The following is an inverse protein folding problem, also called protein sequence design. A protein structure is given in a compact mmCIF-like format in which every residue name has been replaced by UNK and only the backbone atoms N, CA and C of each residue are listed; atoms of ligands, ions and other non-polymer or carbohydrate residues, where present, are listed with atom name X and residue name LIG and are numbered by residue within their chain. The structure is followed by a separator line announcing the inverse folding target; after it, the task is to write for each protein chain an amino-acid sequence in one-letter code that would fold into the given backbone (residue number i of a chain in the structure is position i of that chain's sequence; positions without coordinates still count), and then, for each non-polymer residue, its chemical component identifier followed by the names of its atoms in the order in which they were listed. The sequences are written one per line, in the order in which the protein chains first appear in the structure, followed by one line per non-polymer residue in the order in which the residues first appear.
data_IF_292499742239
#
_entry.id   IF_292499742239
#
_cell.length_a   1.000
_cell.length_b   1.000
_cell.length_c   1.000
_cell.angle_alpha   90.00
_cell.angle_beta   90.00
_cell.angle_gamma   90.00
#
_symmetry.space_group_name_H-M   'P 1'
#
loop_
_entity.id
_entity.type
_entity.pdbx_description
1 polymer ?
#
# COMPACT_ATOMS: atom_id res chain seq x y z
N UNK A 1 -40.98 -46.91 -38.84
CA UNK A 1 -41.30 -45.72 -38.16
C UNK A 1 -40.54 -44.34 -38.25
N UNK A 2 -39.94 -43.71 -39.41
CA UNK A 2 -39.34 -42.44 -39.22
C UNK A 2 -40.57 -41.22 -40.15
N UNK A 3 -41.70 -41.32 -39.90
CA UNK A 3 -42.46 -39.94 -40.83
C UNK A 3 -42.94 -39.09 -39.47
N UNK A 4 -42.81 -38.75 -38.84
CA UNK A 4 -42.74 -37.94 -37.74
C UNK A 4 -42.32 -36.44 -37.50
N UNK A 5 -41.12 -37.35 -37.43
CA UNK A 5 -39.79 -36.14 -37.16
C UNK A 5 -39.30 -35.02 -38.47
N UNK A 6 -40.04 -34.93 -39.80
CA UNK A 6 -39.24 -34.04 -40.69
C UNK A 6 -40.65 -33.24 -40.55
N UNK A 7 -42.13 -33.80 -40.32
CA UNK A 7 -43.21 -32.79 -41.06
C UNK A 7 -42.77 -31.68 -39.96
N UNK A 8 -42.21 -31.75 -38.63
CA UNK A 8 -42.14 -30.41 -37.61
C UNK A 8 -40.62 -29.48 -38.13
N UNK A 9 -39.70 -30.48 -38.76
CA UNK A 9 -38.34 -29.50 -38.92
C UNK A 9 -38.64 -29.02 -40.38
N UNK A 10 -39.70 -29.19 -41.36
CA UNK A 10 -40.65 -28.65 -42.81
C UNK A 10 -41.21 -26.95 -42.22
N UNK A 11 -42.01 -27.32 -41.21
CA UNK A 11 -43.04 -26.10 -40.48
C UNK A 11 -42.44 -25.01 -40.28
N UNK A 12 -41.16 -25.46 -39.62
CA UNK A 12 -40.32 -24.36 -39.16
C UNK A 12 -39.10 -23.91 -39.71
N UNK A 13 -39.02 -24.58 -41.16
CA UNK A 13 -38.51 -23.74 -42.09
C UNK A 13 -39.31 -23.00 -42.94
N UNK A 14 -40.25 -23.38 -42.65
CA UNK A 14 -41.43 -22.26 -43.65
C UNK A 14 -41.21 -20.75 -43.35
N UNK A 15 -41.34 -20.46 -42.40
CA UNK A 15 -41.53 -18.88 -41.57
C UNK A 15 -39.85 -18.61 -40.88
N UNK A 16 -39.13 -17.97 -41.98
CA UNK A 16 -37.67 -17.37 -41.28
C UNK A 16 -38.33 -16.38 -40.26
N UNK A 17 -36.94 -16.49 -39.20
CA UNK A 17 -37.06 -15.59 -37.56
C UNK A 17 -37.32 -14.33 -38.32
N UNK A 18 -38.59 -13.60 -38.07
CA UNK A 18 -38.60 -12.16 -39.16
C UNK A 18 -37.73 -11.76 -37.74
N UNK A 19 -36.91 -10.71 -38.23
CA UNK A 19 -36.29 -9.61 -37.45
C UNK A 19 -37.06 -8.52 -36.98
N UNK A 20 -37.66 -8.47 -36.08
CA UNK A 20 -38.82 -7.21 -35.66
C UNK A 20 -38.11 -5.96 -35.72
N UNK A 21 -36.87 -5.72 -35.85
CA UNK A 21 -35.70 -4.55 -36.18
C UNK A 21 -36.06 -4.50 -37.65
N UNK A 22 -36.25 -5.16 -38.70
CA UNK A 22 -35.60 -4.96 -40.00
C UNK A 22 -37.15 -4.11 -40.57
N UNK A 23 -36.93 -3.24 -41.01
CA UNK A 23 -38.00 -2.34 -41.91
C UNK A 23 -38.82 -3.25 -42.88
N UNK A 24 -40.10 -3.32 -42.97
CA UNK A 24 -40.84 -4.37 -43.74
C UNK A 24 -40.01 -3.94 -45.37
N UNK A 25 -39.99 -4.99 -46.31
CA UNK A 25 -39.49 -5.38 -47.27
C UNK A 25 -40.76 -4.90 -48.25
N UNK A 26 -42.31 -5.35 -47.35
CA UNK A 26 -43.28 -4.79 -48.69
C UNK A 26 -43.82 -3.75 -48.52
N UNK A 27 -44.66 -3.04 -49.91
CA UNK A 27 -44.78 -1.94 -50.22
C UNK A 27 -45.56 -1.11 -49.04
N UNK A 28 -45.36 -0.24 -48.11
CA UNK A 28 -45.71 0.35 -47.07
C UNK A 28 -46.75 0.62 -47.35
N UNK A 29 -48.14 0.56 -46.62
CA UNK A 29 -49.57 1.05 -46.48
C UNK A 29 -49.43 2.47 -46.31
N UNK A 30 -50.28 2.84 -47.52
CA UNK A 30 -50.30 4.47 -47.69
C UNK A 30 -51.27 5.06 -46.58
N UNK A 31 -51.94 3.92 -45.50
CA UNK A 31 -53.47 4.62 -45.24
C UNK A 31 -53.00 4.49 -43.90
N UNK A 32 -53.26 4.90 -42.85
CA UNK A 32 -54.12 4.96 -41.51
C UNK A 32 -54.79 4.07 -41.24
N UNK A 33 -54.63 2.60 -40.10
CA UNK A 33 -55.30 1.77 -39.55
C UNK A 33 -56.07 2.25 -38.61
N UNK A 34 -56.04 3.44 -38.26
CA UNK A 34 -56.35 4.63 -36.59
C UNK A 34 -57.42 4.65 -37.57
N UNK A 35 -58.78 4.47 -36.18
CA UNK A 35 -60.43 5.19 -36.43
C UNK A 35 -59.98 6.41 -36.37
N UNK A 36 -61.08 7.60 -36.97
CA UNK A 36 -60.51 9.15 -36.40
C UNK A 36 -60.51 9.82 -35.74
N UNK A 37 -61.35 8.74 -34.54
CA UNK A 37 -61.43 9.35 -33.12
C UNK A 37 -60.11 8.82 -32.12
N UNK A 38 -59.69 7.82 -32.54
CA UNK A 38 -58.31 7.09 -32.06
C UNK A 38 -57.05 8.59 -32.52
N UNK A 39 -57.40 8.52 -33.75
CA UNK A 39 -56.23 9.89 -34.59
C UNK A 39 -56.44 11.26 -33.76
N UNK A 40 -57.48 11.93 -33.32
CA UNK A 40 -57.98 12.71 -32.72
C UNK A 40 -57.46 12.98 -31.72
N UNK A 41 -57.65 11.87 -30.75
CA UNK A 41 -56.91 11.77 -30.01
C UNK A 41 -55.50 12.27 -29.41
N UNK A 42 -54.98 10.97 -30.56
CA UNK A 42 -53.58 10.37 -29.85
C UNK A 42 -52.86 11.83 -30.67
N UNK A 43 -53.64 13.00 -31.92
CA UNK A 43 -52.99 14.21 -32.09
C UNK A 43 -52.95 15.17 -30.90
N UNK A 44 -54.10 15.37 -30.29
CA UNK A 44 -54.23 16.04 -29.24
C UNK A 44 -53.28 16.12 -27.87
N UNK A 45 -53.29 14.19 -27.15
CA UNK A 45 -52.53 13.87 -26.51
C UNK A 45 -50.76 14.76 -27.23
N UNK A 46 -50.37 14.07 -28.40
CA UNK A 46 -49.20 14.77 -28.53
C UNK A 46 -48.91 16.73 -28.83
N UNK A 47 -50.47 17.12 -29.08
CA UNK A 47 -49.93 18.81 -28.59
C UNK A 47 -49.91 19.07 -27.30
N UNK A 48 -50.59 18.49 -26.46
CA UNK A 48 -50.48 18.85 -25.21
C UNK A 48 -48.42 18.54 -24.80
N UNK A 49 -48.61 17.06 -25.07
CA UNK A 49 -46.95 17.23 -24.79
C UNK A 49 -46.09 17.57 -25.17
N UNK A 50 -45.89 18.15 -26.56
CA UNK A 50 -45.35 19.90 -27.11
C UNK A 50 -45.41 21.10 -26.14
N UNK A 51 -46.95 21.09 -26.15
CA UNK A 51 -46.68 22.33 -25.07
C UNK A 51 -45.88 22.51 -23.61
N UNK A 52 -46.12 21.15 -22.75
CA UNK A 52 -45.87 21.14 -21.90
C UNK A 52 -44.17 21.08 -21.85
N UNK A 53 -43.59 20.54 -22.90
CA UNK A 53 -42.33 20.52 -22.86
C UNK A 53 -41.73 21.64 -23.20
N UNK A 54 -42.53 22.53 -24.15
CA UNK A 54 -42.06 24.03 -24.24
C UNK A 54 -41.91 24.57 -23.24
N UNK A 55 -43.27 24.64 -22.64
CA UNK A 55 -43.38 25.73 -21.43
C UNK A 55 -42.26 25.03 -20.04
N UNK A 56 -41.83 23.58 -19.77
CA UNK A 56 -40.72 23.24 -19.14
C UNK A 56 -39.78 24.10 -19.68
N UNK A 57 -39.29 23.85 -20.87
CA UNK A 57 -37.44 24.35 -21.35
C UNK A 57 -37.43 25.89 -21.19
N UNK A 58 -38.72 26.70 -20.83
CA UNK A 58 -38.67 28.08 -21.75
C UNK A 58 -39.08 28.49 -19.74
N UNK A 59 -39.85 27.88 -19.24
CA UNK A 59 -39.74 28.20 -17.66
C UNK A 59 -38.43 28.86 -17.36
N UNK A 60 -37.21 27.72 -17.05
CA UNK A 60 -36.19 28.12 -16.95
C UNK A 60 -35.09 29.40 -16.99
N UNK A 61 -35.58 29.30 -18.49
CA UNK A 61 -34.57 30.71 -19.02
C UNK A 61 -35.62 31.53 -19.38
N UNK A 62 -37.07 32.05 -18.65
CA UNK A 62 -37.99 33.10 -18.90
C UNK A 62 -37.60 33.64 -17.45
N UNK A 63 -37.31 33.30 -16.71
CA UNK A 63 -36.85 33.97 -15.23
C UNK A 63 -35.71 34.79 -15.51
N UNK A 64 -34.18 34.67 -16.06
CA UNK A 64 -33.34 35.14 -16.45
C UNK A 64 -33.32 37.23 -17.29
N UNK A 65 -34.50 36.42 -17.99
CA UNK A 65 -34.14 37.64 -19.35
C UNK A 65 -36.07 38.24 -19.60
N UNK A 66 -36.94 37.64 -18.99
CA UNK A 66 -38.55 38.02 -19.11
C UNK A 66 -39.27 37.99 -18.23
N UNK A 67 -38.50 37.79 -17.16
CA UNK A 67 -39.13 37.45 -15.64
C UNK A 67 -39.25 39.58 -15.60
N UNK A 68 -40.36 38.91 -14.62
CA UNK A 68 -40.73 40.39 -13.58
C UNK A 68 -39.25 40.46 -13.18
N UNK A 69 -39.31 41.94 -12.82
CA UNK A 69 -38.13 42.42 -11.88
C UNK A 69 -37.87 41.22 -10.69
N UNK A 70 -39.21 41.14 -9.90
CA UNK A 70 -38.90 40.46 -8.62
C UNK A 70 -37.81 39.01 -8.70
N UNK A 71 -38.36 38.69 -9.85
CA UNK A 71 -38.03 37.38 -10.29
C UNK A 71 -36.41 37.06 -10.95
N UNK A 72 -36.05 37.95 -11.36
CA UNK A 72 -34.72 38.43 -12.12
C UNK A 72 -34.06 38.45 -10.92
N UNK A 73 -34.03 39.32 -9.94
CA UNK A 73 -33.63 39.87 -8.59
C UNK A 73 -33.54 38.40 -8.27
N UNK A 74 -34.52 37.68 -8.09
CA UNK A 74 -34.41 36.46 -6.90
C UNK A 74 -33.18 35.60 -7.60
N UNK A 75 -33.12 35.59 -9.08
CA UNK A 75 -32.31 34.17 -9.87
C UNK A 75 -30.98 35.02 -10.18
N UNK A 76 -31.00 36.41 -9.79
CA UNK A 76 -29.36 37.29 -9.49
C UNK A 76 -29.08 36.71 -8.21
N UNK A 77 -29.69 36.67 -7.09
CA UNK A 77 -29.43 35.99 -5.17
C UNK A 77 -29.41 34.81 -5.18
N UNK A 78 -29.74 34.12 -6.05
CA UNK A 78 -29.76 32.76 -5.84
C UNK A 78 -28.56 32.31 -6.49
N UNK A 79 -28.07 32.72 -7.97
CA UNK A 79 -26.63 32.49 -8.29
C UNK A 79 -25.75 33.04 -7.55
N UNK A 80 -25.40 34.48 -6.62
CA UNK A 80 -24.64 34.65 -5.85
C UNK A 80 -23.89 34.02 -4.49
N UNK A 81 -25.86 33.06 -4.03
CA UNK A 81 -25.76 32.43 -3.38
C UNK A 81 -25.09 31.08 -3.28
N UNK A 82 -25.31 30.19 -4.56
CA UNK A 82 -25.16 29.60 -4.80
C UNK A 82 -22.91 29.27 -5.06
N UNK A 83 -22.72 30.05 -5.62
CA UNK A 83 -21.24 30.28 -6.10
C UNK A 83 -20.71 30.83 -4.50
N UNK A 84 -21.52 31.70 -3.36
CA UNK A 84 -20.65 31.50 -2.22
C UNK A 84 -20.51 30.37 -1.85
N UNK A 85 -21.79 29.41 -1.26
CA UNK A 85 -21.57 28.13 -0.94
C UNK A 85 -20.34 27.20 -1.64
N UNK A 86 -20.54 27.76 -2.64
CA UNK A 86 -19.25 26.80 -3.64
C UNK A 86 -18.03 27.32 -3.12
N UNK A 87 -17.85 28.67 -3.09
CA UNK A 87 -16.33 29.14 -2.45
C UNK A 87 -15.89 28.94 -0.96
N UNK A 88 -17.31 28.73 -0.45
CA UNK A 88 -17.19 28.53 1.07
C UNK A 88 -16.66 27.05 1.83
N UNK A 89 -17.25 26.09 0.70
CA UNK A 89 -17.02 24.53 0.60
C UNK A 89 -15.74 24.19 0.02
N UNK A 90 -15.18 24.77 -1.00
CA UNK A 90 -13.70 25.19 -1.58
C UNK A 90 -12.97 25.06 -0.34
N UNK A 91 -13.27 26.40 0.38
CA UNK A 91 -12.16 26.85 1.06
C UNK A 91 -11.98 25.97 2.39
N UNK A 92 -13.38 25.56 2.79
CA UNK A 92 -13.05 24.54 3.82
C UNK A 92 -12.07 23.17 3.53
N UNK A 93 -12.32 22.45 2.04
CA UNK A 93 -11.44 21.30 1.56
C UNK A 93 -9.97 21.50 1.90
N UNK A 94 -9.85 22.92 1.01
CA UNK A 94 -8.51 23.03 1.45
C UNK A 94 -7.84 23.50 2.67
N UNK A 95 -8.45 23.95 3.26
CA UNK A 95 -8.09 24.16 4.65
C UNK A 95 -8.04 22.90 5.37
N UNK A 96 -8.87 21.99 4.73
CA UNK A 96 -8.67 20.38 5.99
C UNK A 96 -7.97 19.95 4.68
N UNK A 97 -7.20 20.17 3.84
CA UNK A 97 -6.20 19.07 3.08
C UNK A 97 -4.84 19.73 3.34
N UNK A 98 -4.57 21.21 3.59
CA UNK A 98 -3.22 21.60 4.20
C UNK A 98 -3.08 21.13 5.85
N UNK A 99 -3.90 21.20 6.72
CA UNK A 99 -4.13 20.50 7.86
C UNK A 99 -3.41 19.00 7.80
N UNK A 100 -4.47 18.33 7.54
CA UNK A 100 -3.77 16.85 7.02
C UNK A 100 -2.26 16.30 5.97
N UNK A 101 -2.04 17.75 5.45
CA UNK A 101 -0.79 17.46 4.94
C UNK A 101 0.20 17.85 5.83
N UNK A 102 0.33 19.06 7.01
CA UNK A 102 0.89 19.41 7.80
C UNK A 102 1.10 18.33 8.86
N UNK A 103 -0.19 17.57 9.35
CA UNK A 103 0.31 16.26 9.96
C UNK A 103 1.05 15.16 9.65
N UNK A 104 1.13 15.11 8.09
CA UNK A 104 1.50 14.00 7.92
C UNK A 104 3.31 14.57 7.97
N UNK A 105 3.55 15.59 7.09
CA UNK A 105 4.77 16.28 7.19
C UNK A 105 5.54 16.00 8.56
N UNK A 106 4.42 16.75 9.87
CA UNK A 106 5.47 16.65 11.07
C UNK A 106 5.79 14.86 11.51
N UNK A 107 4.71 13.90 11.14
CA UNK A 107 4.72 12.49 11.45
C UNK A 107 6.49 12.53 10.86
N UNK A 108 6.31 12.19 9.50
CA UNK A 108 7.34 12.32 8.73
C UNK A 108 8.43 12.59 9.58
N UNK A 109 8.74 13.51 9.79
CA UNK A 109 10.17 14.25 10.77
C UNK A 109 10.23 13.94 11.69
N UNK A 110 8.84 13.50 12.44
CA UNK A 110 9.38 12.67 14.15
C UNK A 110 9.94 11.29 13.31
N UNK A 111 9.48 10.86 12.55
CA UNK A 111 9.71 9.17 12.30
C UNK A 111 11.58 9.16 11.76
N UNK A 112 11.82 10.57 10.68
CA UNK A 112 12.85 10.36 10.53
C UNK A 112 13.98 10.33 11.25
N UNK A 113 13.76 11.76 12.29
CA UNK A 113 14.20 12.05 14.03
C UNK A 113 14.52 11.00 14.30
N UNK A 114 13.57 9.74 15.03
CA UNK A 114 14.10 8.90 15.26
C UNK A 114 14.78 7.56 14.88
N UNK A 115 14.58 7.99 13.65
CA UNK A 115 15.89 6.75 12.98
C UNK A 115 17.26 7.00 12.96
N UNK A 116 17.22 8.17 12.70
CA UNK A 116 18.54 8.83 13.24
C UNK A 116 19.21 8.84 14.20
N UNK A 117 18.15 9.02 15.44
CA UNK A 117 18.51 8.61 16.75
C UNK A 117 18.88 7.06 16.97
N UNK A 118 17.81 6.34 16.34
CA UNK A 118 18.22 4.84 16.43
C UNK A 118 19.97 4.50 15.77
N UNK A 119 20.02 5.05 14.87
CA UNK A 119 21.05 4.44 13.48
C UNK A 119 22.57 5.50 14.62
N UNK A 120 22.53 6.56 15.29
CA UNK A 120 23.52 7.04 16.10
C UNK A 120 23.78 6.16 17.52
N UNK A 121 22.96 5.52 17.93
CA UNK A 121 22.73 4.49 19.11
C UNK A 121 23.51 3.09 19.16
N UNK A 122 22.92 2.70 17.41
CA UNK A 122 23.24 1.70 17.16
C UNK A 122 25.10 1.28 17.02
N UNK A 123 25.25 2.78 16.57
CA UNK A 123 26.82 2.95 15.78
C UNK A 123 27.83 3.58 17.50
N UNK A 124 27.21 4.11 18.30
CA UNK A 124 27.75 3.72 19.73
C UNK A 124 27.73 2.41 20.28
N UNK A 125 26.81 1.68 20.16
CA UNK A 125 26.51 0.55 20.72
C UNK A 125 27.89 -0.60 19.86
N UNK A 126 27.76 -0.79 18.76
CA UNK A 126 28.88 -1.20 17.61
C UNK A 126 30.17 -0.55 18.16
N UNK A 127 30.31 0.28 18.78
CA UNK A 127 31.89 1.04 18.78
C UNK A 127 31.90 0.25 20.41
N UNK A 128 30.90 0.53 21.42
CA UNK A 128 31.70 -0.07 22.52
C UNK A 128 31.95 -1.46 22.71
N UNK A 129 31.46 -2.21 21.55
CA UNK A 129 31.71 -4.02 21.30
C UNK A 129 32.19 -4.12 21.06
N UNK A 130 33.21 -3.15 19.66
CA UNK A 130 34.12 -3.97 19.57
C UNK A 130 35.24 -3.25 20.46
N UNK A 131 35.35 -2.15 21.20
CA UNK A 131 36.50 -1.99 22.51
C UNK A 131 36.45 -2.68 22.71
N UNK A 132 35.79 -3.45 23.83
CA UNK A 132 35.59 -4.47 24.52
C UNK A 132 35.84 -5.57 24.19
N UNK A 133 35.39 -5.90 22.64
CA UNK A 133 36.41 -6.82 22.12
C UNK A 133 37.80 -6.67 21.83
N UNK A 134 38.16 -5.65 21.72
CA UNK A 134 39.68 -5.50 21.73
C UNK A 134 40.43 -5.25 23.09
N UNK A 135 40.04 -4.53 23.84
CA UNK A 135 40.71 -4.60 25.58
C UNK A 135 40.71 -6.18 25.57
N UNK A 136 39.41 -7.17 25.81
CA UNK A 136 40.33 -8.20 26.01
C UNK A 136 40.87 -9.13 25.21
N UNK A 137 40.75 -9.26 24.12
CA UNK A 137 42.12 -10.00 22.80
C UNK A 137 43.32 -9.36 23.43
N UNK A 138 43.46 -7.82 23.88
CA UNK A 138 44.64 -7.26 24.14
C UNK A 138 44.64 -7.94 25.64
N UNK A 139 44.05 -8.35 26.49
CA UNK A 139 44.37 -8.98 27.83
C UNK A 139 44.07 -10.29 27.87
N UNK A 140 44.28 -11.21 26.68
CA UNK A 140 44.52 -12.79 25.98
C UNK A 140 45.91 -12.58 25.66
N UNK A 141 46.45 -11.71 24.80
CA UNK A 141 47.76 -11.36 24.33
C UNK A 141 48.52 -11.59 25.74
N UNK A 142 48.24 -10.53 26.05
CA UNK A 142 49.39 -10.30 27.43
C UNK A 142 49.02 -11.46 28.87
N UNK A 143 48.26 -12.24 28.59
CA UNK A 143 48.18 -13.38 29.20
C UNK A 143 49.47 -14.62 29.28
N UNK A 144 48.63 -14.37 27.47
CA UNK A 144 49.44 -15.75 26.96
C UNK A 144 51.11 -15.62 26.72
N UNK A 145 51.36 -14.63 26.83
CA UNK A 145 52.42 -13.49 26.22
C UNK A 145 53.52 -13.87 28.28
N UNK A 146 52.80 -13.58 29.38
CA UNK A 146 53.06 -14.11 30.25
C UNK A 146 53.30 -14.96 30.58
N UNK A 147 52.76 -16.04 30.29
CA UNK A 147 52.27 -17.52 30.76
C UNK A 147 53.68 -18.41 29.61
N UNK A 148 53.64 -17.35 28.50
CA UNK A 148 54.63 -18.30 27.38
C UNK A 148 55.76 -17.65 28.69
N UNK A 149 55.96 -16.52 28.77
CA UNK A 149 57.66 -16.11 29.50
C UNK A 149 57.81 -16.92 30.92
N UNK A 150 56.54 -16.89 31.66
CA UNK A 150 56.76 -18.29 32.36
C UNK A 150 57.52 -19.02 32.17
N UNK A 151 57.19 -20.32 31.03
CA UNK A 151 57.00 -21.23 31.15
C UNK A 151 58.97 -21.18 30.29
N UNK A 152 58.94 -20.38 29.48
CA UNK A 152 60.13 -20.16 29.11
C UNK A 152 61.54 -20.29 30.07
N UNK A 153 61.20 -19.10 31.23
CA UNK A 153 62.07 -19.32 32.28
C UNK A 153 62.04 -20.50 33.02
N UNK A 154 60.90 -21.07 32.99
CA UNK A 154 60.86 -22.44 33.78
C UNK A 154 61.67 -23.93 33.16
N UNK A 155 61.94 -23.68 32.03
CA UNK A 155 62.73 -24.46 30.65
C UNK A 155 64.33 -24.11 31.43
N UNK A 156 64.44 -22.71 31.34
CA UNK A 156 66.00 -22.55 31.34
C UNK A 156 66.59 -22.36 32.85
N UNK A 157 65.64 -22.67 34.12
CA UNK A 157 66.09 -22.94 35.55
C UNK A 157 66.02 -24.73 35.60
N UNK A 158 65.38 -25.61 34.96
CA UNK A 158 65.47 -27.23 35.03
C UNK A 158 65.76 -27.72 33.49
N UNK A 159 66.60 -28.06 33.47
CA UNK A 159 67.39 -28.72 32.16
C UNK A 159 67.02 -30.20 32.01
N UNK A 160 66.84 -30.63 33.47
CA UNK A 160 66.22 -32.01 33.04
C UNK A 160 65.20 -32.58 32.50
N UNK A 161 64.28 -31.29 31.61
CA UNK A 161 62.94 -31.95 31.37
C UNK A 161 62.53 -31.64 29.77
N UNK A 162 63.79 -31.28 29.22
CA UNK A 162 64.32 -30.90 27.87
C UNK A 162 63.69 -31.93 26.58
N UNK A 163 63.22 -32.89 27.12
CA UNK A 163 62.63 -33.76 26.24
C UNK A 163 61.49 -34.09 25.51
N UNK A 164 60.63 -33.48 26.49
CA UNK A 164 58.83 -33.56 25.40
C UNK A 164 58.43 -32.40 25.19
N UNK A 165 58.88 -31.40 24.21
CA UNK A 165 58.92 -30.59 23.50
C UNK A 165 58.20 -31.27 21.69
N UNK A 166 58.89 -32.50 21.87
CA UNK A 166 58.63 -32.89 20.42
C UNK A 166 56.95 -33.85 20.35
N UNK A 167 56.51 -34.32 21.13
CA UNK A 167 55.31 -35.09 20.91
C UNK A 167 53.69 -34.53 21.59
N UNK A 168 53.50 -33.60 20.91
CA UNK A 168 52.08 -32.95 21.10
C UNK A 168 51.26 -32.56 19.40
N UNK A 169 51.28 -33.67 18.69
CA UNK A 169 50.26 -33.70 17.78
C UNK A 169 49.33 -34.97 18.41
N UNK A 170 47.94 -34.59 18.56
CA UNK A 170 47.27 -35.23 19.10
C UNK A 170 46.51 -35.02 20.71
N UNK A 171 45.51 -34.93 21.23
CA UNK A 171 44.80 -35.29 22.28
C UNK A 171 44.99 -34.14 23.25
N UNK A 172 44.59 -32.84 23.18
CA UNK A 172 44.12 -31.92 24.71
C UNK A 172 42.74 -32.38 25.27
N UNK A 173 43.10 -33.29 26.59
CA UNK A 173 42.10 -33.46 27.47
C UNK A 173 42.78 -34.36 28.98
N UNK A 174 43.74 -34.66 28.85
CA UNK A 174 44.23 -35.58 29.82
C UNK A 174 44.96 -34.57 30.82
N UNK A 175 46.01 -34.18 30.21
CA UNK A 175 47.35 -33.13 31.05
C UNK A 175 47.04 -31.90 32.04
N UNK A 176 45.80 -31.15 31.54
CA UNK A 176 45.71 -29.74 32.38
C UNK A 176 45.35 -30.60 34.04
N UNK A 177 44.94 -31.41 34.63
CA UNK A 177 45.33 -32.16 35.86
C UNK A 177 46.76 -31.88 36.83
N UNK A 178 47.46 -32.16 36.25
CA UNK A 178 48.66 -32.75 36.75
C UNK A 178 49.60 -31.02 36.92
N UNK A 179 49.92 -30.03 35.86
CA UNK A 179 50.20 -28.96 35.56
C UNK A 179 50.15 -28.11 36.83
N UNK A 180 48.29 -28.05 37.42
CA UNK A 180 48.34 -27.87 38.37
C UNK A 180 48.60 -27.69 39.88
N UNK A 181 49.18 -29.32 39.85
CA UNK A 181 49.05 -29.78 41.21
C UNK A 181 50.65 -29.41 41.23
N UNK A 182 51.73 -29.80 40.35
CA UNK A 182 53.24 -29.19 40.08
C UNK A 182 52.92 -27.67 40.46
N UNK A 183 52.39 -26.68 39.96
CA UNK A 183 52.56 -25.44 40.23
C UNK A 183 52.31 -24.86 42.02
N UNK A 184 51.28 -25.67 42.19
CA UNK A 184 51.47 -25.49 43.94
C UNK A 184 52.19 -25.49 45.01
N UNK A 185 52.98 -26.96 44.69
CA UNK A 185 53.86 -27.85 45.46
C UNK A 185 55.28 -26.49 45.11
N UNK A 186 55.69 -25.79 44.17
CA UNK A 186 56.67 -25.34 44.11
C UNK A 186 56.67 -23.69 44.44
N UNK A 187 55.22 -23.00 44.76
CA UNK A 187 55.00 -22.23 45.81
C UNK A 187 55.25 -22.47 47.34
N UNK A 188 54.82 -23.30 47.60
CA UNK A 188 55.08 -23.89 49.11
C UNK A 188 55.99 -24.22 49.32
N UNK A 189 57.33 -24.74 48.67
CA UNK A 189 58.50 -24.95 49.09
C UNK A 189 59.22 -23.87 48.78
N UNK A 190 59.24 -22.86 48.62
CA UNK A 190 59.93 -21.32 48.56
C UNK A 190 59.28 -20.07 49.45
N UNK A 191 58.51 -20.59 50.53
CA UNK A 191 57.90 -19.70 51.66
C UNK A 191 58.62 -20.21 53.18
#
# INVERSE_FOLDING_TARGET
MKCKLDLLTCFLKLFPKLNPLHPPLGPKRTVSLETPAVHHHNHQRALIMQRREHHRCHQVWRKPFYGTSIEREEYRKEIREQLKRQMEEKSAELKLQRLSEAKESQYLREVDHLALFRDREKKIQHSKAMTAYRDENKRVQSFTHHAFSINAFCALKCPENASWTMLSGGHKESICGLFLLVSVVCVFLHA
#
